data_IF_942467195427
#
_entry.id   IF_942467195427
#
_cell.length_a   1.000
_cell.length_b   1.000
_cell.length_c   1.000
_cell.angle_alpha   90.00
_cell.angle_beta   90.00
_cell.angle_gamma   90.00
#
_symmetry.space_group_name_H-M   'P 1'
#
loop_
_entity.id
_entity.type
_entity.pdbx_description
1 polymer ?
#
# COMPACT_ATOMS: atom_id res chain seq x y z
N UNK A 1 15.92 -1.44 9.18
CA UNK A 1 15.58 -0.42 8.04
C UNK A 1 14.80 0.24 8.62
N UNK A 2 15.44 1.55 8.25
CA UNK A 2 14.73 2.82 7.92
C UNK A 2 13.42 2.95 7.06
N UNK A 3 12.47 4.16 7.18
CA UNK A 3 10.99 3.96 6.85
C UNK A 3 11.07 4.44 5.15
N UNK A 4 12.11 5.14 4.76
CA UNK A 4 12.79 5.67 3.07
C UNK A 4 13.25 4.45 2.85
N UNK A 5 13.58 2.85 3.35
CA UNK A 5 14.35 2.20 2.43
C UNK A 5 12.60 1.41 2.01
N UNK A 6 12.16 0.83 3.08
CA UNK A 6 11.05 0.66 2.96
C UNK A 6 9.86 1.05 1.64
N UNK A 7 9.91 1.94 1.76
CA UNK A 7 9.04 2.70 0.49
C UNK A 7 9.67 2.52 -0.65
N UNK A 8 10.92 2.67 -1.17
CA UNK A 8 11.38 2.54 -2.57
C UNK A 8 11.65 0.87 -2.75
N UNK A 9 11.41 -0.19 -1.73
CA UNK A 9 10.98 -1.43 -1.80
C UNK A 9 9.78 -1.67 -1.90
N UNK A 10 8.93 -1.10 -1.68
CA UNK A 10 7.32 -0.47 -1.88
C UNK A 10 6.90 0.04 -3.43
N UNK A 11 7.48 0.41 -3.63
CA UNK A 11 7.34 1.12 -5.25
C UNK A 11 7.84 0.52 -6.20
N UNK A 12 9.25 -0.20 -5.91
CA UNK A 12 10.02 -1.13 -6.81
C UNK A 12 8.89 -2.35 -7.20
N UNK A 13 7.84 -3.05 -5.86
CA UNK A 13 7.18 -4.19 -5.94
C UNK A 13 6.56 -3.42 -7.33
N UNK A 14 5.60 -3.03 -6.76
CA UNK A 14 4.29 -2.33 -7.28
C UNK A 14 4.30 -1.09 -8.58
N UNK A 15 5.30 -0.74 -8.94
CA UNK A 15 5.48 0.44 -9.91
C UNK A 15 4.69 -0.02 -11.62
N UNK A 16 5.44 -1.42 -11.53
CA UNK A 16 4.87 -2.09 -12.42
C UNK A 16 3.41 -2.89 -13.14
N UNK A 17 2.67 -2.99 -11.85
CA UNK A 17 1.54 -3.51 -11.71
C UNK A 17 0.56 -2.87 -11.15
N UNK A 18 1.22 -1.76 -10.82
CA UNK A 18 -0.13 -0.92 -9.78
C UNK A 18 -0.27 0.32 -9.99
N UNK A 19 -1.33 1.10 -10.33
CA UNK A 19 -1.25 2.65 -10.24
C UNK A 19 -1.29 3.14 -8.99
N UNK A 20 -1.65 4.25 -8.87
CA UNK A 20 -1.13 5.14 -7.07
C UNK A 20 -2.29 6.03 -7.09
N UNK A 21 -2.58 6.59 -5.72
CA UNK A 21 -3.69 7.83 -5.43
C UNK A 21 -2.65 8.37 -4.53
N UNK A 22 -3.12 9.42 -4.64
CA UNK A 22 -2.02 10.73 -4.04
C UNK A 22 -3.11 11.32 -3.26
N UNK A 23 -2.55 11.22 -2.08
CA UNK A 23 -3.39 11.60 -0.78
C UNK A 23 -2.75 13.05 -0.37
N UNK A 24 -3.79 13.92 -0.02
CA UNK A 24 -3.61 15.24 0.71
C UNK A 24 -3.01 14.60 2.12
N UNK A 25 -1.82 16.04 2.50
CA UNK A 25 -0.88 15.80 3.38
C UNK A 25 -1.75 16.13 4.59
N UNK A 26 -1.55 15.34 5.77
CA UNK A 26 -2.17 14.78 7.14
C UNK A 26 -3.81 14.36 7.34
N UNK A 27 -4.64 13.75 5.71
CA UNK A 27 -5.26 13.19 5.37
C UNK A 27 -5.60 11.78 5.31
N UNK A 28 -6.92 10.90 5.06
CA UNK A 28 -6.48 10.10 4.15
C UNK A 28 -7.49 10.42 3.11
N UNK A 29 -7.33 11.20 2.56
CA UNK A 29 -8.19 11.51 1.46
C UNK A 29 -7.92 11.87 0.15
N UNK A 30 -8.57 11.44 -0.80
CA UNK A 30 -7.80 11.18 -2.23
C UNK A 30 -7.58 12.98 -2.79
N UNK A 31 -6.21 13.48 -3.45
CA UNK A 31 -6.17 14.38 -3.62
C UNK A 31 -7.20 14.70 -4.93
N UNK A 32 -7.84 13.77 -5.84
CA UNK A 32 -8.12 14.04 -7.21
C UNK A 32 -9.75 13.71 -6.76
N UNK A 33 -10.43 14.53 -7.10
CA UNK A 33 -12.00 13.61 -7.65
C UNK A 33 -12.50 12.28 -8.14
N UNK A 34 -11.29 12.28 -9.44
CA UNK A 34 -11.54 10.76 -9.45
C UNK A 34 -10.66 9.87 -10.07
N UNK A 35 -9.66 9.44 -8.64
CA UNK A 35 -8.70 9.43 -8.28
C UNK A 35 -8.77 7.54 -8.21
N UNK A 36 -9.59 7.30 -9.10
CA UNK A 36 -9.94 6.00 -9.48
C UNK A 36 -8.94 5.82 -10.57
N UNK A 37 -8.74 6.28 -11.30
CA UNK A 37 -8.23 6.65 -12.49
C UNK A 37 -6.79 6.17 -11.97
N UNK A 38 -5.95 6.60 -11.34
CA UNK A 38 -4.58 6.75 -10.52
C UNK A 38 -3.49 7.80 -10.97
N UNK A 39 -2.70 7.61 -10.90
CA UNK A 39 -1.58 7.92 -11.02
C UNK A 39 0.01 7.17 -11.52
N UNK A 40 0.67 7.40 -12.40
CA UNK A 40 1.94 6.85 -12.32
C UNK A 40 3.18 6.50 -11.44
N UNK A 41 3.20 5.49 -11.27
CA UNK A 41 4.59 5.48 -10.39
C UNK A 41 5.38 6.57 -9.87
N UNK A 42 5.93 7.15 -10.91
CA UNK A 42 6.77 8.28 -10.73
C UNK A 42 6.43 9.32 -10.34
N UNK A 43 5.22 9.81 -10.92
CA UNK A 43 4.27 10.95 -9.56
C UNK A 43 4.05 10.75 -8.49
N UNK A 44 3.82 9.81 -7.86
CA UNK A 44 3.64 9.10 -6.98
C UNK A 44 5.09 9.67 -6.22
N UNK A 45 6.06 9.06 -6.67
CA UNK A 45 7.46 9.00 -5.88
C UNK A 45 7.57 10.53 -6.06
N UNK A 46 7.56 11.54 -6.64
CA UNK A 46 7.75 12.83 -6.63
C UNK A 46 6.65 13.32 -5.44
N UNK A 47 5.76 12.73 -5.41
CA UNK A 47 4.22 13.35 -4.17
C UNK A 47 4.96 12.93 -2.83
N UNK A 48 5.28 11.70 -2.27
CA UNK A 48 5.87 10.95 -1.56
C UNK A 48 7.16 11.86 -1.07
N UNK A 49 7.72 12.14 -2.14
CA UNK A 49 9.65 12.76 -1.76
C UNK A 49 9.10 14.23 -1.22
N UNK A 50 8.27 14.63 -1.76
CA UNK A 50 7.61 16.60 -1.30
C UNK A 50 7.11 15.70 0.16
N UNK A 51 6.68 14.88 0.78
CA UNK A 51 6.26 14.47 2.08
C UNK A 51 5.17 14.84 2.40
N UNK A 52 3.78 13.53 1.32
CA UNK A 52 2.74 13.79 0.53
C UNK A 52 2.56 12.16 0.86
N UNK A 53 1.40 11.83 1.40
CA UNK A 53 1.04 10.43 1.62
C UNK A 53 0.31 9.78 0.17
N UNK A 54 0.99 8.47 0.28
CA UNK A 54 -0.10 7.60 -1.20
C UNK A 54 -0.69 6.48 -0.89
N UNK A 55 -1.79 6.49 -1.61
CA UNK A 55 -2.59 4.91 -1.56
C UNK A 55 -2.12 4.39 -2.94
N UNK A 56 -2.36 2.73 -2.31
CA UNK A 56 -2.16 1.81 -3.84
C UNK A 56 -3.77 1.52 -4.57
N UNK A 57 -3.59 2.00 -5.73
CA UNK A 57 -4.98 1.27 -6.70
C UNK A 57 -5.01 -0.20 -6.53
N UNK A 58 -5.89 -0.72 -5.98
CA UNK A 58 -6.02 -2.69 -6.24
C UNK A 58 -7.05 -2.51 -6.74
N UNK A 59 -7.36 -4.03 -7.13
CA UNK A 59 -8.73 -4.43 -8.13
C UNK A 59 -8.28 -4.10 -9.64
N UNK A 60 -9.31 -3.61 -10.41
CA UNK A 60 -9.39 -3.48 -11.57
C UNK A 60 -8.78 -1.86 -12.07
N UNK A 61 -7.35 -1.70 -12.95
CA UNK A 61 -6.71 -2.70 -13.60
C UNK A 61 -5.62 -3.71 -12.82
N UNK A 62 -5.27 -3.32 -11.39
CA UNK A 62 -4.16 -3.75 -11.24
C UNK A 62 -3.81 -5.18 -10.88
N UNK A 63 -5.46 -5.66 -10.50
CA UNK A 63 -5.81 -7.21 -10.20
C UNK A 63 -4.73 -7.30 -9.07
N UNK A 64 -4.59 -6.46 -8.15
CA UNK A 64 -4.25 -6.51 -6.95
C UNK A 64 -5.55 -7.17 -6.08
N UNK A 65 -5.27 -7.40 -5.17
CA UNK A 65 -6.62 -8.03 -3.88
C UNK A 65 -5.62 -7.66 -2.52
N UNK A 66 -6.34 -6.34 -2.07
CA UNK A 66 -5.79 -6.37 -0.38
C UNK A 66 -6.93 -7.04 0.66
N UNK A 67 -6.38 -7.80 1.41
CA UNK A 67 -7.07 -8.63 2.42
C UNK A 67 -6.96 -7.52 3.74
N UNK A 68 -7.75 -6.76 4.13
CA UNK A 68 -7.09 -6.13 5.33
C UNK A 68 -8.11 -7.10 6.26
N UNK A 69 -6.70 -7.33 7.29
CA UNK A 69 -7.15 -9.19 8.30
C UNK A 69 -7.23 -8.75 9.51
N UNK A 70 -6.65 -7.65 10.01
CA UNK A 70 -6.60 -6.98 11.19
C UNK A 70 -6.55 -8.14 13.02
N UNK A 71 -6.65 -8.50 13.30
CA UNK A 71 -6.94 -9.42 14.85
C UNK A 71 -7.17 -11.04 14.02
N UNK A 72 -7.53 -10.87 12.42
CA UNK A 72 -7.64 -12.23 12.34
C UNK A 72 -6.66 -12.67 10.89
N UNK A 73 -5.49 -11.91 11.20
CA UNK A 73 -4.58 -11.87 9.88
C UNK A 73 -3.71 -13.47 10.11
N UNK A 74 -3.74 -14.04 11.35
CA UNK A 74 -2.96 -15.47 11.55
C UNK A 74 -3.78 -16.25 10.64
N UNK A 75 -5.27 -16.11 11.02
CA UNK A 75 -6.16 -17.41 9.83
C UNK A 75 -5.87 -17.51 8.46
N UNK A 76 -5.20 -15.88 8.03
CA UNK A 76 -4.93 -16.69 6.06
C UNK A 76 -3.38 -17.24 6.36
N UNK A 77 -2.95 -17.65 7.28
CA UNK A 77 -1.84 -18.84 7.03
C UNK A 77 -1.96 -20.19 6.61
N UNK A 78 -3.94 -20.45 7.02
CA UNK A 78 -4.19 -21.25 6.46
C UNK A 78 -4.16 -21.87 4.93
N UNK A 79 -3.97 -20.64 3.87
CA UNK A 79 -4.68 -20.79 2.77
C UNK A 79 -2.58 -21.13 2.15
N UNK A 80 -2.08 -22.32 1.59
CA UNK A 80 -0.57 -22.90 1.46
C UNK A 80 -0.10 -21.56 0.26
N UNK A 81 -0.77 -21.29 -0.58
CA UNK A 81 -0.40 -20.34 -1.92
C UNK A 81 -0.16 -18.72 -0.85
N UNK A 82 -0.65 -18.39 0.10
CA UNK A 82 -0.71 -17.59 0.97
C UNK A 82 0.79 -17.65 1.95
N UNK A 83 0.82 -18.69 2.49
CA UNK A 83 1.34 -19.04 3.63
C UNK A 83 3.28 -18.89 3.44
N UNK A 84 3.79 -18.75 1.94
CA UNK A 84 4.68 -18.76 1.62
C UNK A 84 5.09 -17.01 1.31
N UNK A 85 4.45 -16.15 1.03
CA UNK A 85 4.06 -14.99 0.89
C UNK A 85 4.27 -13.88 1.93
N UNK A 86 3.38 -14.77 3.13
CA UNK A 86 2.88 -13.73 4.64
C UNK A 86 4.20 -13.06 4.64
N UNK A 87 4.31 -12.13 5.23
CA UNK A 87 5.43 -11.71 6.30
C UNK A 87 4.36 -10.97 7.38
N UNK A 88 4.47 -11.49 8.55
CA UNK A 88 4.27 -10.45 10.10
C UNK A 88 5.52 -9.70 10.01
N UNK A 89 5.61 -8.17 9.85
CA UNK A 89 6.38 -7.68 10.55
C UNK A 89 6.01 -6.94 11.65
N UNK A 90 4.61 -6.36 12.87
CA UNK A 90 4.93 -6.71 14.06
C UNK A 90 3.47 -7.63 14.56
N UNK A 91 3.76 -8.11 15.04
CA UNK A 91 2.97 -9.32 16.25
C UNK A 91 2.20 -8.03 17.24
N UNK A 92 0.76 -7.94 17.18
CA UNK A 92 0.32 -7.34 18.40
C UNK A 92 0.69 -5.61 17.77
N UNK A 93 0.59 -5.27 16.91
CA UNK A 93 0.74 -3.56 16.84
C UNK A 93 -0.62 -2.90 17.88
N UNK A 94 0.36 -2.40 18.54
CA UNK A 94 -0.96 -1.46 19.33
C UNK A 94 -1.96 -0.51 18.84
N UNK A 95 -3.36 -0.92 18.05
CA UNK A 95 -4.11 0.29 17.81
C UNK A 95 -3.71 1.60 18.38
N UNK A 96 -3.29 2.64 17.48
CA UNK A 96 -2.64 4.04 17.85
C UNK A 96 -4.47 4.46 18.11
N UNK A 97 -4.17 5.16 19.51
CA UNK A 97 -5.17 5.78 20.29
C UNK A 97 -4.53 7.55 19.77
#
# INVERSE_FOLDING_TARGET
MTCHENLKQFFRIFANIACFVMLVRGTKRPVACYWQRGVLPARALVHVANGGGVGLLTGHPSHIIVIDADRNAERLFKYPKLAQSCRVTRPNAPDRI
#
